data_IF_114294514925
#
_entry.id   IF_114294514925
#
_cell.length_a   1.000
_cell.length_b   1.000
_cell.length_c   1.000
_cell.angle_alpha   90.00
_cell.angle_beta   90.00
_cell.angle_gamma   90.00
#
_symmetry.space_group_name_H-M   'P 1'
#
loop_
_entity.id
_entity.type
_entity.pdbx_description
1 polymer ?
#
# COMPACT_ATOMS: atom_id res chain seq x y z
N UNK A 1 17.04 -1.74 27.41
CA UNK A 1 15.80 -1.77 27.09
C UNK A 1 15.66 -3.16 27.08
N UNK A 2 15.13 -3.38 28.32
CA UNK A 2 15.15 -4.59 29.29
C UNK A 2 13.55 -5.38 29.45
N UNK A 3 12.51 -4.63 29.02
CA UNK A 3 11.37 -5.81 29.13
C UNK A 3 10.42 -5.95 27.39
N UNK A 4 10.93 -6.71 26.74
CA UNK A 4 10.12 -7.18 25.23
C UNK A 4 8.58 -7.09 25.60
N UNK A 5 7.66 -5.64 26.56
CA UNK A 5 6.48 -6.15 26.28
C UNK A 5 6.03 -4.87 25.66
N UNK A 6 5.46 -5.39 25.04
CA UNK A 6 4.03 -4.83 24.31
C UNK A 6 2.64 -4.38 24.41
N UNK A 7 2.25 -3.12 23.98
CA UNK A 7 1.37 -2.43 24.88
C UNK A 7 0.49 -3.06 24.89
N UNK A 8 -0.53 -3.64 25.44
CA UNK A 8 -2.35 -4.88 25.19
C UNK A 8 -2.94 -4.25 23.98
N UNK A 9 -3.01 -3.00 23.74
CA UNK A 9 -3.93 -3.04 22.60
C UNK A 9 -3.02 -3.05 21.35
N UNK A 10 -1.65 -3.20 21.30
CA UNK A 10 -1.03 -4.34 20.16
C UNK A 10 -1.07 -5.58 20.17
N UNK A 11 -1.77 -6.42 21.13
CA UNK A 11 -2.61 -7.59 21.63
C UNK A 11 -3.87 -8.20 21.23
N UNK A 12 -4.40 -7.20 21.18
CA UNK A 12 -5.61 -7.15 20.71
C UNK A 12 -6.10 -6.34 19.17
N UNK A 13 -7.22 -7.32 18.41
CA UNK A 13 -7.43 -6.59 17.48
C UNK A 13 -8.81 -7.13 16.58
N UNK A 14 -9.46 -6.50 16.49
CA UNK A 14 -11.13 -6.07 15.97
C UNK A 14 -11.17 -7.19 14.49
N UNK A 15 -11.78 -8.33 14.56
CA UNK A 15 -12.07 -8.82 13.64
C UNK A 15 -13.33 -8.57 12.67
N UNK A 16 -13.26 -8.17 11.22
CA UNK A 16 -14.53 -8.13 10.95
C UNK A 16 -14.30 -8.32 9.07
N UNK A 17 -15.33 -8.98 8.83
CA UNK A 17 -15.77 -10.02 8.15
C UNK A 17 -16.26 -9.12 6.63
N UNK A 18 -15.11 -9.09 5.68
CA UNK A 18 -15.31 -8.16 4.08
C UNK A 18 -15.85 -9.30 3.25
N UNK A 19 -17.08 -9.25 2.57
CA UNK A 19 -17.74 -9.92 1.62
C UNK A 19 -16.96 -9.89 0.34
N UNK A 20 -16.72 -11.15 -0.41
CA UNK A 20 -15.85 -11.44 -1.12
C UNK A 20 -16.73 -11.65 -2.64
N UNK A 21 -17.45 -12.52 -2.82
CA UNK A 21 -18.22 -12.55 -3.91
C UNK A 21 -19.41 -14.13 -3.77
N UNK A 22 -19.78 -14.15 -4.52
CA UNK A 22 -21.05 -15.41 -4.34
C UNK A 22 -22.20 -14.99 -3.66
N UNK A 23 -22.46 -15.73 -2.86
CA UNK A 23 -23.95 -15.95 -1.86
C UNK A 23 -23.55 -15.39 -0.79
N UNK A 24 -23.69 -14.08 -0.10
CA UNK A 24 -23.93 -13.76 1.27
C UNK A 24 -24.63 -13.99 2.38
N UNK A 25 -25.11 -15.30 2.35
CA UNK A 25 -25.24 -16.12 3.50
C UNK A 25 -24.72 -17.32 3.43
N UNK A 26 -23.07 -17.45 2.66
CA UNK A 26 -22.60 -18.31 2.78
C UNK A 26 -21.42 -17.50 3.41
N UNK A 27 -20.61 -17.83 4.85
CA UNK A 27 -20.02 -17.50 5.82
C UNK A 27 -18.65 -18.22 5.11
N UNK A 28 -18.25 -18.69 3.98
CA UNK A 28 -17.10 -18.79 3.09
C UNK A 28 -16.56 -17.79 2.31
N UNK A 29 -17.80 -17.22 1.88
CA UNK A 29 -17.88 -15.86 1.22
C UNK A 29 -17.28 -14.53 1.78
N UNK A 30 -17.06 -14.79 2.75
CA UNK A 30 -16.66 -13.64 3.81
C UNK A 30 -14.56 -13.89 4.20
N UNK A 31 -14.13 -12.98 3.88
CA UNK A 31 -12.43 -12.74 4.07
C UNK A 31 -12.87 -12.39 5.88
N UNK A 32 -12.02 -12.98 6.72
CA UNK A 32 -11.40 -12.17 8.16
C UNK A 32 -10.32 -11.43 7.97
N UNK A 33 -10.45 -10.06 8.22
CA UNK A 33 -10.13 -8.93 8.14
C UNK A 33 -9.34 -8.37 9.89
N UNK A 34 -8.38 -8.51 10.27
CA UNK A 34 -7.66 -7.96 11.39
C UNK A 34 -7.43 -6.52 11.07
N UNK A 35 -8.45 -5.51 11.87
CA UNK A 35 -8.31 -4.04 12.60
C UNK A 35 -7.00 -3.83 13.46
N UNK A 36 -5.70 -3.59 13.59
CA UNK A 36 -4.54 -3.25 14.17
C UNK A 36 -5.48 -1.59 14.18
N UNK A 37 -4.44 -1.40 15.63
CA UNK A 37 -4.74 -0.32 16.32
C UNK A 37 -3.19 1.11 15.04
N UNK A 38 -3.79 2.62 15.38
CA UNK A 38 -2.88 2.91 14.77
C UNK A 38 -1.12 2.98 14.11
N UNK A 39 -0.71 2.36 16.18
CA UNK A 39 0.35 2.55 16.47
C UNK A 39 0.94 1.05 15.16
N UNK A 40 -0.17 0.34 15.66
CA UNK A 40 0.70 -1.14 14.92
C UNK A 40 1.24 -0.96 13.36
N UNK A 41 0.44 0.16 12.48
CA UNK A 41 -0.26 0.19 10.87
C UNK A 41 1.14 1.42 10.76
N UNK A 42 1.56 2.21 11.84
CA UNK A 42 2.41 3.26 11.95
C UNK A 42 4.06 2.39 11.81
N UNK A 43 3.98 1.53 12.36
CA UNK A 43 5.52 0.73 12.49
C UNK A 43 5.26 -0.30 11.74
N UNK A 44 4.25 -1.45 11.28
CA UNK A 44 4.32 -1.87 9.98
C UNK A 44 4.76 -1.37 8.65
N UNK A 45 4.26 0.27 8.88
CA UNK A 45 4.77 0.74 7.44
C UNK A 45 6.25 1.07 7.72
N UNK A 46 6.80 1.87 8.84
CA UNK A 46 8.06 1.79 8.96
C UNK A 46 9.21 0.67 8.38
N UNK A 47 8.79 -0.41 9.02
CA UNK A 47 9.53 -1.69 9.11
C UNK A 47 9.40 -1.92 7.52
N UNK A 48 8.38 -2.69 7.08
CA UNK A 48 8.09 -2.71 5.39
C UNK A 48 8.76 -2.05 4.78
N UNK A 49 8.81 -0.29 4.73
CA UNK A 49 9.81 0.35 3.91
C UNK A 49 10.85 0.07 3.98
N UNK A 50 11.77 -0.07 5.43
CA UNK A 50 12.88 -0.72 5.38
C UNK A 50 13.42 -1.71 4.83
N UNK A 51 12.94 -2.68 5.17
CA UNK A 51 13.10 -3.88 4.26
C UNK A 51 12.99 -4.39 2.81
N UNK A 52 12.29 -3.64 2.47
CA UNK A 52 11.70 -3.19 1.05
C UNK A 52 12.86 -2.74 0.40
N UNK A 53 13.22 -1.57 0.93
CA UNK A 53 14.24 -0.37 0.24
C UNK A 53 15.44 -1.46 0.17
N UNK A 54 15.69 -2.11 1.41
CA UNK A 54 16.92 -2.80 1.53
C UNK A 54 16.62 -4.05 0.51
N UNK A 55 15.99 -4.55 0.66
CA UNK A 55 15.69 -5.91 -0.56
C UNK A 55 16.08 -5.46 -2.01
N UNK A 56 15.15 -4.38 -2.38
CA UNK A 56 15.52 -3.72 -3.57
C UNK A 56 16.94 -3.17 -4.33
N UNK A 57 17.73 -2.63 -2.92
CA UNK A 57 19.49 -2.17 -2.96
C UNK A 57 20.00 -3.16 -3.33
N UNK A 58 19.95 -4.55 -2.66
CA UNK A 58 20.49 -5.95 -2.68
C UNK A 58 20.09 -6.77 -4.02
N UNK A 59 18.69 -6.66 -4.62
CA UNK A 59 18.50 -7.23 -5.68
C UNK A 59 18.34 -8.56 -5.44
N UNK A 60 17.31 -8.88 -4.19
CA UNK A 60 17.48 -10.29 -3.59
C UNK A 60 15.91 -10.44 -4.15
N UNK A 61 15.04 -9.51 -4.54
CA UNK A 61 13.58 -9.54 -5.18
C UNK A 61 13.77 -10.40 -6.43
N UNK A 62 12.67 -11.43 -6.54
CA UNK A 62 12.20 -11.79 -8.24
C UNK A 62 12.48 -10.61 -8.93
N UNK A 63 13.23 -10.83 -10.16
CA UNK A 63 12.14 -9.78 -11.06
C UNK A 63 11.38 -9.77 -11.79
N UNK A 64 10.47 -10.76 -11.86
CA UNK A 64 8.94 -10.85 -12.32
C UNK A 64 8.21 -10.54 -11.02
N UNK A 65 8.42 -10.39 -10.01
CA UNK A 65 7.91 -10.16 -8.89
C UNK A 65 6.86 -8.80 -9.36
N UNK A 66 5.45 -8.59 -9.41
CA UNK A 66 4.87 -6.85 -9.48
C UNK A 66 4.63 -6.57 -8.69
N UNK A 67 3.85 -7.79 -7.38
CA UNK A 67 3.29 -7.25 -6.33
C UNK A 67 4.09 -6.67 -5.03
N UNK A 68 3.47 -5.72 -4.39
CA UNK A 68 4.11 -4.90 -3.54
C UNK A 68 5.60 -4.30 -3.85
N UNK A 69 5.89 -4.06 -4.95
CA UNK A 69 7.34 -3.41 -5.23
C UNK A 69 6.64 -2.22 -5.86
N UNK A 70 7.63 -0.88 -5.50
CA UNK A 70 7.23 0.18 -6.29
C UNK A 70 7.29 0.22 -7.67
N UNK A 71 6.84 1.40 -8.18
CA UNK A 71 6.86 1.27 -9.74
C UNK A 71 6.68 0.03 -10.97
N UNK A 72 6.28 -1.25 -10.01
CA UNK A 72 5.70 -1.91 -10.91
C UNK A 72 4.13 -2.58 -10.54
N UNK A 73 4.03 -2.42 -11.98
CA UNK A 73 2.54 -2.75 -12.24
C UNK A 73 2.15 -4.30 -12.75
N UNK A 74 1.38 -5.18 -12.85
CA UNK A 74 0.71 -6.35 -12.87
C UNK A 74 0.33 -6.58 -14.59
N UNK A 75 0.36 -5.53 -14.88
CA UNK A 75 0.85 -5.54 -16.66
C UNK A 75 1.91 -5.72 -16.70
N UNK A 76 1.99 -5.85 -18.24
CA UNK A 76 3.77 -6.03 -19.04
C UNK A 76 3.18 -5.31 -20.55
N UNK A 77 4.38 -4.48 -20.95
CA UNK A 77 4.66 -3.97 -22.17
C UNK A 77 4.40 -2.66 -21.98
N UNK A 78 3.77 -1.87 -23.17
CA UNK A 78 3.49 -0.45 -23.35
C UNK A 78 2.52 0.13 -22.96
N UNK A 79 1.60 -0.79 -21.84
CA UNK A 79 0.63 0.18 -21.31
C UNK A 79 1.37 0.24 -19.83
N UNK A 80 2.53 -0.70 -18.96
CA UNK A 80 3.24 -0.03 -18.38
C UNK A 80 3.82 0.97 -18.22
N UNK A 81 4.37 1.20 -19.08
CA UNK A 81 5.23 2.29 -19.37
C UNK A 81 4.18 3.95 -19.26
N UNK A 82 3.01 3.73 -19.88
CA UNK A 82 1.96 5.14 -19.76
C UNK A 82 1.26 5.04 -18.26
N UNK A 83 1.30 3.77 -17.68
CA UNK A 83 0.93 4.14 -16.17
C UNK A 83 2.04 4.61 -15.52
N UNK A 84 2.78 4.11 -16.08
CA UNK A 84 4.17 4.93 -14.99
C UNK A 84 4.25 6.49 -15.07
N UNK A 85 4.13 7.06 -16.85
CA UNK A 85 4.05 8.44 -16.44
C UNK A 85 3.19 8.81 -16.42
N UNK A 86 1.84 8.17 -16.40
CA UNK A 86 0.49 8.56 -15.85
C UNK A 86 0.20 9.00 -14.14
N UNK A 87 1.17 7.91 -13.47
CA UNK A 87 1.07 8.26 -11.95
C UNK A 87 2.37 8.59 -11.61
N UNK A 88 3.19 8.75 -12.25
CA UNK A 88 4.38 9.52 -11.46
C UNK A 88 4.88 10.36 -11.94
N UNK A 89 4.61 11.23 -13.11
CA UNK A 89 5.00 12.26 -14.17
C UNK A 89 3.99 13.17 -14.91
N UNK A 90 2.64 13.29 -13.69
CA UNK A 90 1.88 13.83 -14.57
C UNK A 90 2.15 15.50 -13.79
N UNK A 91 1.80 16.14 -14.28
CA UNK A 91 1.49 17.94 -13.19
C UNK A 91 -0.27 18.21 -13.30
N UNK A 92 -0.15 18.15 -11.63
CA UNK A 92 -1.14 19.04 -11.06
C UNK A 92 -1.33 20.19 -10.90
N UNK A 93 -2.48 20.68 -11.29
CA UNK A 93 -2.95 22.34 -10.70
C UNK A 93 -4.11 21.93 -9.81
N UNK A 94 -4.33 22.53 -8.57
CA UNK A 94 -5.35 23.01 -8.20
C UNK A 94 -6.21 24.56 -8.67
N UNK A 95 -7.24 24.28 -8.76
CA UNK A 95 -8.37 25.36 -9.20
C UNK A 95 -9.21 25.80 -8.34
N UNK A 96 -9.73 26.87 -7.97
CA UNK A 96 -10.55 27.53 -6.69
C UNK A 96 -11.02 28.67 -7.11
N UNK A 97 -12.14 28.15 -7.90
CA UNK A 97 -13.18 29.60 -8.06
C UNK A 97 -12.72 30.33 -9.44
N UNK A 98 -11.95 29.44 -10.22
CA UNK A 98 -10.97 30.07 -11.78
C UNK A 98 -9.82 30.44 -11.66
N UNK A 99 -9.05 30.63 -10.13
CA UNK A 99 -7.94 30.88 -10.22
C UNK A 99 -7.31 29.63 -9.79
N UNK A 100 -5.74 28.98 -10.57
CA UNK A 100 -5.45 27.81 -10.83
C UNK A 100 -3.61 28.25 -9.94
N UNK A 101 -3.79 27.22 -9.36
CA UNK A 101 -2.36 26.80 -8.58
C UNK A 101 -1.02 26.29 -9.95
N UNK A 102 0.22 27.03 -8.83
CA UNK A 102 1.41 26.08 -9.93
C UNK A 102 1.40 24.93 -9.84
N UNK A 103 1.90 24.23 -11.66
CA UNK A 103 2.13 22.81 -11.85
C UNK A 103 2.66 22.49 -10.36
N UNK A 104 2.11 21.46 -9.56
CA UNK A 104 2.99 20.28 -8.51
C UNK A 104 3.24 19.00 -9.31
N UNK A 105 4.38 18.54 -9.09
CA UNK A 105 4.80 17.06 -10.01
C UNK A 105 4.16 16.15 -8.72
N UNK A 106 3.30 14.85 -9.22
CA UNK A 106 2.89 14.04 -8.27
C UNK A 106 3.82 13.26 -8.58
N UNK A 107 4.46 12.48 -7.53
CA UNK A 107 5.55 11.54 -6.80
C UNK A 107 4.59 10.41 -6.12
N UNK A 108 4.84 9.15 -6.63
CA UNK A 108 3.94 7.64 -5.99
C UNK A 108 5.23 7.23 -5.06
#
# INVERSE_FOLDING_TARGET
>A
METGRVPDDWRTTTFTAAYTNGQKYIQANYRPTSITCICCKIIEHIVTSHIMKHAEAVNILYPLQHGFRSKRFCETGKTNSWLDAFLTNRAQVVAVEGEQSDKGNVES
#
